data_IF_675839039207
#
_entry.id   IF_675839039207
#
_cell.length_a   1.000
_cell.length_b   1.000
_cell.length_c   1.000
_cell.angle_alpha   90.00
_cell.angle_beta   90.00
_cell.angle_gamma   90.00
#
_symmetry.space_group_name_H-M   'P 1'
#
loop_
_entity.id
_entity.type
_entity.pdbx_description
1 polymer ?
#
# COMPACT_ATOMS: atom_id res chain seq x y z
N UNK A 1 38.89 3.14 42.04
CA UNK A 1 38.85 2.83 40.23
C UNK A 1 37.93 1.69 39.78
N UNK A 2 37.47 0.79 40.45
CA UNK A 2 36.53 -0.13 40.47
C UNK A 2 35.25 -0.40 40.10
N UNK A 3 34.45 0.76 41.26
CA UNK A 3 32.98 1.70 41.35
C UNK A 3 32.48 1.87 39.47
N UNK A 4 33.74 3.10 38.74
CA UNK A 4 33.70 3.73 37.95
C UNK A 4 33.31 2.44 36.66
N UNK A 5 33.77 1.66 36.54
CA UNK A 5 34.02 0.90 35.33
C UNK A 5 32.32 -0.01 35.79
N UNK A 6 32.54 -0.61 36.73
CA UNK A 6 30.78 -1.40 36.58
C UNK A 6 29.72 -0.37 36.42
N UNK A 7 29.63 1.10 36.70
CA UNK A 7 28.41 1.65 36.10
C UNK A 7 28.87 2.13 34.71
N UNK A 8 30.13 2.28 33.95
CA UNK A 8 29.86 2.12 32.77
C UNK A 8 29.21 1.04 31.70
N UNK A 9 29.62 -0.01 32.37
CA UNK A 9 29.15 -1.64 31.53
C UNK A 9 27.73 -1.64 32.02
N UNK A 10 27.35 -1.20 33.10
CA UNK A 10 25.60 -1.05 33.51
C UNK A 10 24.93 -0.55 32.73
N UNK A 11 25.26 0.82 31.99
CA UNK A 11 24.86 1.48 31.09
C UNK A 11 24.95 1.43 30.23
N UNK A 12 26.14 1.05 29.18
CA UNK A 12 26.46 0.20 27.55
C UNK A 12 25.44 -1.12 27.51
N UNK A 13 25.27 -1.79 28.25
CA UNK A 13 24.03 -3.14 28.59
C UNK A 13 22.89 -2.69 28.55
N UNK A 14 22.04 -1.57 29.42
CA UNK A 14 21.16 -1.09 29.48
C UNK A 14 20.57 -0.31 27.97
N UNK A 15 21.54 0.48 27.74
CA UNK A 15 21.80 0.84 26.25
C UNK A 15 21.47 -0.14 25.33
N UNK A 16 22.08 -1.45 25.05
CA UNK A 16 21.73 -2.05 23.85
C UNK A 16 20.53 -2.74 24.28
N UNK A 17 19.91 -3.21 25.62
CA UNK A 17 18.74 -3.52 25.92
C UNK A 17 17.44 -2.81 25.10
N UNK A 18 18.03 -1.62 25.22
CA UNK A 18 16.79 -0.45 24.48
C UNK A 18 16.87 -0.19 23.44
N UNK A 19 18.04 -0.40 22.25
CA UNK A 19 17.79 -0.58 21.22
C UNK A 19 17.63 -1.90 20.96
N UNK A 20 17.71 -2.73 21.46
CA UNK A 20 16.98 -3.97 20.88
C UNK A 20 15.35 -4.41 21.14
N UNK A 21 14.93 -3.42 22.28
CA UNK A 21 13.93 -3.17 22.47
C UNK A 21 12.75 -2.53 21.54
N UNK A 22 13.33 -1.24 20.92
CA UNK A 22 13.26 -0.37 19.40
C UNK A 22 13.08 -1.38 18.62
N UNK A 23 14.39 -2.18 17.73
CA UNK A 23 13.80 -2.54 16.86
C UNK A 23 12.71 -3.56 17.13
N UNK A 24 12.72 -4.65 17.99
CA UNK A 24 11.76 -5.97 18.51
C UNK A 24 10.22 -4.86 18.40
N UNK A 25 9.76 -4.36 19.21
CA UNK A 25 8.58 -3.07 18.58
C UNK A 25 8.43 -2.59 17.31
N UNK A 26 9.54 -1.87 16.80
CA UNK A 26 9.25 -1.23 15.40
C UNK A 26 8.79 -2.97 14.26
N UNK A 27 9.25 -4.05 14.63
CA UNK A 27 9.24 -5.14 14.04
C UNK A 27 7.93 -5.94 14.57
N UNK A 28 7.44 -5.58 15.58
CA UNK A 28 5.96 -6.07 15.91
C UNK A 28 4.76 -5.39 15.68
N UNK A 29 5.14 -3.54 15.01
CA UNK A 29 4.14 -2.81 14.56
C UNK A 29 3.64 -2.92 13.46
N UNK A 30 4.68 -3.69 12.51
CA UNK A 30 3.92 -3.78 11.08
C UNK A 30 3.16 -4.97 10.90
N UNK A 31 2.26 -5.99 11.76
CA UNK A 31 1.90 -6.98 11.48
C UNK A 31 0.46 -6.27 11.46
N UNK A 32 -0.37 -6.54 10.83
CA UNK A 32 -1.37 -5.68 10.66
C UNK A 32 -2.65 -7.52 10.54
N UNK A 33 -4.32 -7.60 11.10
CA UNK A 33 -4.32 -8.60 11.30
C UNK A 33 -4.92 -9.68 10.24
N UNK A 34 -4.53 -8.80 8.76
CA UNK A 34 -4.53 -9.95 7.54
C UNK A 34 -2.96 -10.32 7.30
N UNK A 35 -2.12 -10.31 7.80
CA UNK A 35 -0.99 -11.07 7.67
C UNK A 35 0.07 -9.97 7.04
N UNK A 36 -0.05 -8.92 6.75
CA UNK A 36 0.36 -7.73 6.31
C UNK A 36 1.49 -6.98 6.54
N UNK A 37 2.69 -7.31 6.17
CA UNK A 37 3.76 -6.68 6.31
C UNK A 37 4.11 -5.50 5.89
N UNK A 38 4.76 -3.98 6.72
CA UNK A 38 4.74 -2.81 5.88
C UNK A 38 6.58 -2.89 5.01
N UNK A 39 6.39 -2.47 3.67
CA UNK A 39 8.21 -2.20 3.83
C UNK A 39 8.62 -0.59 3.42
N UNK A 40 9.43 -0.01 3.48
CA UNK A 40 10.15 0.73 2.90
C UNK A 40 10.41 0.93 1.29
N UNK A 41 10.26 0.08 0.68
CA UNK A 41 10.74 -0.13 -1.23
C UNK A 41 9.98 -1.18 -1.54
N UNK A 42 9.71 -1.03 -2.88
CA UNK A 42 9.20 -2.24 -3.80
C UNK A 42 9.59 -3.53 -3.85
N UNK A 43 10.94 -3.41 -3.79
CA UNK A 43 11.65 -4.85 -4.27
C UNK A 43 11.40 -5.63 -2.80
N UNK A 44 11.37 -5.05 -1.97
CA UNK A 44 11.24 -6.00 -0.53
C UNK A 44 9.62 -6.32 -0.59
N UNK A 45 8.56 -5.80 -0.75
CA UNK A 45 7.29 -5.74 -0.92
C UNK A 45 7.27 -6.97 -1.94
N UNK A 46 7.71 -7.16 -3.20
CA UNK A 46 7.47 -7.78 -4.37
C UNK A 46 8.22 -8.67 -3.80
N UNK A 47 9.13 -9.56 -3.20
CA UNK A 47 9.63 -10.52 -2.24
C UNK A 47 8.84 -11.33 -1.83
N UNK A 48 8.22 -10.80 -0.70
CA UNK A 48 6.91 -10.87 -0.09
C UNK A 48 5.76 -11.19 -0.69
N UNK A 49 5.50 -10.56 -1.69
CA UNK A 49 4.17 -11.21 -2.40
C UNK A 49 4.30 -12.19 -4.05
N UNK A 50 5.93 -12.72 -4.07
CA UNK A 50 6.40 -13.38 -5.23
C UNK A 50 6.11 -12.62 -6.34
N UNK A 51 5.24 -11.23 -7.04
CA UNK A 51 4.97 -10.50 -7.70
C UNK A 51 5.67 -9.55 -7.77
N UNK A 52 5.33 -8.55 -9.12
CA UNK A 52 5.60 -6.82 -9.25
C UNK A 52 4.63 -6.19 -9.64
N UNK A 53 4.99 -5.24 -8.74
CA UNK A 53 3.81 -4.00 -9.64
C UNK A 53 4.16 -2.63 -10.11
N UNK A 54 3.70 -2.26 -10.75
CA UNK A 54 4.08 -0.78 -11.87
C UNK A 54 2.91 -0.02 -10.90
N UNK A 55 3.46 0.95 -10.72
CA UNK A 55 2.55 2.44 -9.82
C UNK A 55 3.04 3.85 -10.56
N UNK A 56 2.05 4.94 -10.32
CA UNK A 56 3.04 5.97 -10.36
C UNK A 56 3.81 6.29 -9.37
N UNK A 57 4.46 7.67 -9.78
CA UNK A 57 5.52 8.33 -8.46
C UNK A 57 4.44 9.13 -7.58
N UNK A 58 3.20 9.09 -7.85
CA UNK A 58 2.32 10.34 -7.39
C UNK A 58 0.65 9.92 -7.51
N UNK A 59 0.29 10.03 -6.40
CA UNK A 59 -1.56 9.78 -6.25
C UNK A 59 -1.76 11.01 -5.55
N UNK A 60 -2.72 11.99 -6.81
CA UNK A 60 -3.18 13.14 -6.26
C UNK A 60 -2.56 14.30 -5.77
N UNK A 61 -1.13 14.35 -6.50
CA UNK A 61 -0.13 15.01 -5.79
C UNK A 61 0.67 14.38 -5.10
N UNK A 62 0.43 13.45 -4.11
CA UNK A 62 1.26 12.72 -3.35
C UNK A 62 2.00 12.11 -3.21
N UNK A 63 3.54 11.96 -2.99
CA UNK A 63 4.56 10.72 -3.04
C UNK A 63 3.70 9.27 -2.17
N UNK A 64 4.80 8.35 -3.01
CA UNK A 64 4.50 7.12 -1.90
C UNK A 64 5.38 6.99 -0.74
N UNK A 65 4.45 6.59 0.29
CA UNK A 65 5.20 7.12 1.19
C UNK A 65 5.60 5.38 2.08
N UNK A 66 5.37 4.60 1.10
CA UNK A 66 5.25 3.26 1.79
C UNK A 66 4.68 1.85 0.82
N UNK A 67 4.92 1.10 1.27
CA UNK A 67 4.18 -0.55 0.75
C UNK A 67 3.64 -1.30 1.61
N UNK A 68 3.05 -2.22 1.62
CA UNK A 68 2.35 -3.52 2.25
C UNK A 68 2.59 -4.33 1.43
N UNK A 69 2.60 -5.77 1.77
CA UNK A 69 2.40 -7.06 1.23
C UNK A 69 2.04 -8.25 2.29
N UNK A 70 1.87 -8.92 1.80
CA UNK A 70 1.66 -10.37 1.90
C UNK A 70 1.72 -11.37 0.59
N UNK A 71 1.53 -12.86 0.58
CA UNK A 71 1.74 -13.79 0.07
C UNK A 71 0.86 -13.80 -1.37
N UNK A 72 -0.07 -12.90 -1.48
CA UNK A 72 -1.22 -12.31 -2.17
C UNK A 72 -1.45 -11.20 -2.92
N UNK A 73 -0.58 -9.91 -2.36
CA UNK A 73 -1.19 -8.59 -2.02
C UNK A 73 0.12 -8.23 -2.62
N UNK A 74 -0.31 -6.61 -2.94
CA UNK A 74 0.98 -5.53 -2.76
C UNK A 74 0.33 -4.27 -2.59
N UNK A 75 0.26 -3.58 -2.17
CA UNK A 75 0.15 -2.43 -1.86
C UNK A 75 0.78 -1.26 -1.70
N UNK A 76 0.74 -0.18 -2.63
CA UNK A 76 1.36 0.98 -2.69
C UNK A 76 0.94 2.21 -1.95
N UNK A 77 1.55 2.78 -0.97
CA UNK A 77 0.41 3.83 -0.39
C UNK A 77 0.89 5.36 -0.56
N UNK A 78 -0.04 6.36 -0.59
CA UNK A 78 0.39 7.76 -1.07
C UNK A 78 -0.10 8.78 0.24
N UNK A 79 0.63 8.18 1.84
CA UNK A 79 -0.45 8.92 2.80
C UNK A 79 -1.55 8.54 3.45
N UNK A 80 -2.56 9.31 3.52
CA UNK A 80 -3.76 8.97 3.81
C UNK A 80 -4.91 9.54 3.06
N UNK A 81 -3.75 9.89 1.79
CA UNK A 81 -4.65 9.96 0.34
C UNK A 81 -5.38 9.05 -0.49
N UNK A 82 -4.55 7.90 -0.58
CA UNK A 82 -5.06 6.76 -1.03
C UNK A 82 -4.23 5.60 -1.33
N UNK A 83 -4.44 4.58 -2.07
CA UNK A 83 -3.36 3.46 -2.23
C UNK A 83 -3.83 2.78 -3.69
N UNK A 84 -2.88 2.24 -4.29
CA UNK A 84 -3.00 1.62 -5.31
C UNK A 84 -2.71 -0.05 -5.28
N UNK A 85 -3.49 -0.92 -5.45
CA UNK A 85 -3.39 -2.36 -4.63
C UNK A 85 -3.07 -3.42 -5.94
N UNK A 86 -2.34 -4.20 -5.59
CA UNK A 86 -2.38 -5.59 -7.22
C UNK A 86 -2.83 -6.83 -5.77
N UNK A 87 -3.68 -7.65 -6.55
CA UNK A 87 -3.64 -8.58 -5.48
C UNK A 87 -4.02 -10.13 -6.57
N UNK A 88 -3.38 -10.94 -6.13
CA UNK A 88 -3.12 -12.64 -6.98
C UNK A 88 -4.81 -12.56 -6.56
N UNK A 89 -5.83 -13.17 -7.98
CA UNK A 89 -7.09 -13.50 -8.03
C UNK A 89 -7.74 -13.30 -8.87
N UNK A 90 -9.45 -12.82 -9.00
CA UNK A 90 -10.10 -12.18 -9.85
C UNK A 90 -11.39 -11.54 -9.15
N UNK A 91 -11.35 -11.53 -7.81
CA UNK A 91 -12.94 -11.26 -7.49
C UNK A 91 -12.54 -9.74 -6.98
N UNK A 92 -13.37 -8.85 -6.59
CA UNK A 92 -12.88 -7.55 -5.96
C UNK A 92 -12.36 -7.46 -4.50
N UNK A 93 -11.33 -7.29 -4.47
CA UNK A 93 -10.30 -7.25 -3.29
C UNK A 93 -9.71 -6.07 -2.77
N UNK A 94 -10.49 -4.85 -3.53
CA UNK A 94 -10.15 -3.52 -2.88
C UNK A 94 -10.75 -3.50 -1.39
N UNK A 95 -11.42 -4.20 -0.96
CA UNK A 95 -11.50 -3.94 0.47
C UNK A 95 -12.22 -2.88 1.13
N UNK A 96 -12.86 -1.82 -0.36
CA UNK A 96 -13.32 -0.52 -0.10
C UNK A 96 -15.06 -1.01 -0.18
N UNK A 97 -15.73 -1.15 1.46
CA UNK A 97 -17.09 -1.34 1.40
C UNK A 97 -17.96 0.21 1.44
N UNK A 98 -17.14 1.52 1.00
CA UNK A 98 -18.38 2.54 0.79
C UNK A 98 -19.23 2.60 -0.44
N UNK A 99 -20.19 2.59 -0.08
CA UNK A 99 -21.51 2.84 -1.24
C UNK A 99 -21.30 4.08 -2.14
N UNK A 100 -21.49 3.91 -3.14
CA UNK A 100 -20.99 4.87 -4.06
C UNK A 100 -22.11 5.02 -5.18
N UNK A 101 -22.90 6.52 -5.45
CA UNK A 101 -24.26 6.71 -5.93
C UNK A 101 -23.69 6.14 -7.36
N UNK A 102 -22.38 6.42 -8.20
CA UNK A 102 -21.89 6.20 -9.25
C UNK A 102 -20.99 5.41 -9.99
N UNK A 103 -21.87 4.72 -10.62
CA UNK A 103 -20.71 3.17 -11.36
C UNK A 103 -20.48 3.75 -12.78
N UNK A 104 -19.81 3.51 -13.54
CA UNK A 104 -19.85 3.23 -14.73
C UNK A 104 -18.34 2.32 -15.13
N UNK A 105 -18.66 1.62 -16.57
CA UNK A 105 -17.66 0.91 -16.85
C UNK A 105 -16.61 1.85 -18.10
N UNK A 106 -15.48 1.87 -18.33
CA UNK A 106 -14.52 2.27 -19.41
C UNK A 106 -13.55 1.11 -20.15
N UNK A 107 -12.92 1.64 -21.30
CA UNK A 107 -11.95 0.97 -21.29
C UNK A 107 -10.74 1.33 -21.28
N UNK A 108 -9.93 0.95 -21.13
CA UNK A 108 -8.74 1.64 -20.99
C UNK A 108 -7.76 0.96 -21.14
N UNK A 109 -7.06 0.40 -22.31
CA UNK A 109 -5.95 -0.10 -23.01
C UNK A 109 -6.17 -1.63 -23.04
N UNK A 110 -8.02 -1.49 -23.79
CA UNK A 110 -8.48 -2.76 -23.56
C UNK A 110 -8.74 -3.57 -22.26
N UNK A 111 -8.60 -3.20 -21.50
CA UNK A 111 -8.99 -3.83 -20.26
C UNK A 111 -10.32 -3.07 -19.76
N UNK A 112 -11.09 -3.85 -19.14
CA UNK A 112 -12.69 -3.30 -18.67
C UNK A 112 -12.50 -2.53 -17.37
N UNK A 113 -12.56 -1.71 -16.92
CA UNK A 113 -12.66 -0.71 -15.80
C UNK A 113 -13.51 -0.62 -15.47
N UNK A 114 -14.06 -0.91 -13.95
CA UNK A 114 -14.91 -0.09 -13.62
C UNK A 114 -14.94 1.12 -12.55
N UNK A 115 -15.31 2.52 -13.01
CA UNK A 115 -14.88 3.65 -12.11
C UNK A 115 -16.22 3.94 -11.15
N UNK A 116 -16.37 4.15 -9.31
CA UNK A 116 -17.04 4.12 -8.94
C UNK A 116 -16.94 5.67 -7.88
N UNK A 117 -18.08 6.51 -7.88
CA UNK A 117 -17.67 7.56 -7.40
C UNK A 117 -19.02 8.14 -6.94
N UNK A 118 -18.84 9.63 -6.33
CA UNK A 118 -20.21 10.75 -6.83
C UNK A 118 -19.53 12.15 -7.17
N UNK A 119 -21.24 12.60 -7.59
CA UNK A 119 -21.07 14.05 -8.11
C UNK A 119 -20.19 14.10 -9.06
N UNK A 120 -19.86 13.46 -10.14
CA UNK A 120 -18.86 13.54 -11.28
C UNK A 120 -16.77 13.25 -10.69
N UNK A 121 -17.13 12.69 -9.40
CA UNK A 121 -15.59 12.46 -8.59
C UNK A 121 -15.68 11.11 -8.64
N UNK A 122 -14.66 10.58 -9.45
CA UNK A 122 -13.83 8.90 -9.49
C UNK A 122 -13.01 8.81 -8.12
N UNK A 123 -13.70 8.30 -6.70
CA UNK A 123 -13.13 7.13 -5.62
C UNK A 123 -12.35 6.50 -5.71
N UNK A 124 -13.07 5.14 -6.65
CA UNK A 124 -12.53 4.00 -6.69
C UNK A 124 -12.57 3.16 -8.46
N UNK A 125 -11.16 2.99 -8.53
CA UNK A 125 -11.22 2.29 -10.29
C UNK A 125 -10.63 0.70 -9.04
N UNK A 126 -11.07 -0.12 -9.96
CA UNK A 126 -11.45 -1.67 -10.01
C UNK A 126 -11.35 -2.11 -11.54
N UNK A 127 -10.48 -2.90 -11.80
CA UNK A 127 -10.09 -3.84 -12.95
C UNK A 127 -9.46 -5.19 -12.61
N UNK A 128 -9.43 -6.31 -13.56
CA UNK A 128 -8.55 -7.28 -13.53
C UNK A 128 -8.06 -7.61 -15.02
N UNK A 129 -7.19 -7.59 -14.70
CA UNK A 129 -5.60 -8.08 -15.99
C UNK A 129 -5.45 -9.60 -15.16
N UNK A 130 -5.46 -10.59 -16.44
CA UNK A 130 -4.94 -11.79 -16.21
C UNK A 130 -5.44 -12.37 -14.89
N UNK A 131 -4.29 -12.96 -14.12
CA UNK A 131 -5.00 -13.69 -12.88
C UNK A 131 -4.85 -12.49 -11.88
N UNK A 132 -5.04 -11.11 -11.83
CA UNK A 132 -4.39 -10.35 -10.52
C UNK A 132 -5.65 -8.93 -10.71
N UNK A 133 -6.33 -9.00 -9.50
CA UNK A 133 -7.27 -7.91 -9.56
C UNK A 133 -6.34 -6.47 -9.39
N UNK A 134 -7.04 -5.50 -9.56
CA UNK A 134 -6.36 -4.28 -9.02
C UNK A 134 -7.08 -3.25 -8.67
N UNK A 135 -7.15 -2.39 -8.14
CA UNK A 135 -7.60 -1.33 -7.42
C UNK A 135 -6.85 0.13 -7.07
N UNK A 136 -6.98 0.83 -7.45
CA UNK A 136 -6.62 2.21 -7.06
C UNK A 136 -7.76 3.40 -6.25
N UNK A 137 -7.95 3.55 -4.90
CA UNK A 137 -8.53 4.12 -4.34
C UNK A 137 -8.04 5.53 -3.93
N UNK A 138 -8.66 6.57 -4.12
CA UNK A 138 -8.23 7.92 -3.33
C UNK A 138 -9.40 8.66 -2.23
N UNK A 139 -9.12 9.46 -1.80
CA UNK A 139 -9.73 9.73 -0.58
C UNK A 139 -10.54 11.31 -1.25
N UNK A 140 -10.15 11.69 -1.77
CA UNK A 140 -10.83 13.22 -2.22
C UNK A 140 -11.54 13.28 -3.85
N UNK A 141 -11.70 12.45 -3.87
CA UNK A 141 -11.68 11.78 -5.61
C UNK A 141 -11.08 12.65 -6.41
N UNK A 142 -11.30 12.26 -7.90
CA UNK A 142 -10.02 12.58 -8.69
C UNK A 142 -11.46 12.45 -9.95
N UNK A 143 -10.88 13.68 -11.12
CA UNK A 143 -12.07 13.11 -12.27
C UNK A 143 -11.57 12.20 -13.48
N UNK A 144 -12.37 11.74 -14.36
CA UNK A 144 -12.16 10.36 -14.93
C UNK A 144 -10.82 10.65 -15.84
N UNK A 145 -10.10 11.31 -16.21
CA UNK A 145 -9.05 11.95 -16.91
C UNK A 145 -8.31 11.46 -16.16
N UNK A 146 -7.75 12.20 -14.99
CA UNK A 146 -6.73 12.23 -14.15
C UNK A 146 -6.65 10.26 -13.44
N UNK A 147 -8.02 9.73 -13.52
CA UNK A 147 -8.42 8.23 -12.97
C UNK A 147 -7.37 7.46 -13.76
N UNK A 148 -7.71 7.80 -15.44
CA UNK A 148 -7.45 7.49 -16.06
C UNK A 148 -5.44 7.20 -16.90
N UNK A 149 -5.02 8.54 -16.38
CA UNK A 149 -4.10 8.06 -16.10
C UNK A 149 -2.95 7.05 -15.32
N UNK A 150 -3.84 7.25 -13.67
CA UNK A 150 -3.48 6.77 -12.79
C UNK A 150 -3.63 5.50 -12.90
N UNK A 151 -4.47 4.50 -14.31
CA UNK A 151 -4.48 3.72 -14.32
C UNK A 151 -3.48 3.19 -15.36
N UNK A 152 -3.40 3.79 -16.39
CA UNK A 152 -2.50 3.37 -17.54
C UNK A 152 -1.04 3.35 -16.73
N UNK A 153 -0.78 3.67 -15.97
CA UNK A 153 0.48 4.41 -15.07
C UNK A 153 0.69 2.90 -13.97
N UNK A 154 -0.46 1.75 -14.20
CA UNK A 154 -0.25 0.79 -12.91
C UNK A 154 -0.28 -0.90 -13.80
N UNK A 155 -0.13 -1.57 -13.32
CA UNK A 155 0.72 -2.80 -14.04
C UNK A 155 0.69 -4.17 -13.12
#
# INVERSE_FOLDING_TARGET
MKNKIIIGVVAIVILIAAVFAVITISNKAGQNENGLHTYENMDEAAKNASFNMEYPDRLCGFPVTGFRSNSSMIEARYGNDGFIRKTLGVADNSGNKTEYSESTEQSVNGLTVTLKGNDGLVFLAVWNDNNFDYTISVANGVNADEMTEYIEATK
#
